data_IF_756850629821
#
_entry.id   IF_756850629821
#
_cell.length_a   1.000
_cell.length_b   1.000
_cell.length_c   1.000
_cell.angle_alpha   90.00
_cell.angle_beta   90.00
_cell.angle_gamma   90.00
#
_symmetry.space_group_name_H-M   'P 1'
#
loop_
_entity.id
_entity.type
_entity.pdbx_description
1 polymer ?
#
# COMPACT_ATOMS: atom_id res chain seq x y z
N UNK A 1 36.22 8.70 6.24
CA UNK A 1 35.30 9.89 5.83
C UNK A 1 33.88 9.71 4.93
N UNK A 2 32.82 9.85 6.10
CA UNK A 2 31.93 8.59 5.69
C UNK A 2 30.48 9.80 5.22
N UNK A 3 30.76 11.00 5.31
CA UNK A 3 29.39 11.87 5.25
C UNK A 3 28.98 11.80 3.47
N UNK A 4 30.15 11.36 2.82
CA UNK A 4 30.34 11.37 1.38
C UNK A 4 28.96 10.25 0.58
N UNK A 5 29.00 9.44 1.46
CA UNK A 5 28.16 7.90 1.03
C UNK A 5 26.80 8.07 1.39
N UNK A 6 26.52 9.41 2.65
CA UNK A 6 24.61 9.36 2.59
C UNK A 6 24.22 10.02 1.71
N UNK A 7 25.29 11.32 1.06
CA UNK A 7 24.58 12.30 -0.01
C UNK A 7 24.47 11.59 -1.24
N UNK A 8 24.82 10.22 -1.13
CA UNK A 8 25.00 9.67 -2.40
C UNK A 8 23.86 8.81 -2.77
N UNK A 9 23.65 8.04 -1.61
CA UNK A 9 21.99 7.79 -1.13
C UNK A 9 20.66 8.23 -1.41
N UNK A 10 21.30 9.60 -0.75
CA UNK A 10 19.89 10.26 -0.92
C UNK A 10 19.67 10.88 -2.91
N UNK A 11 20.63 10.53 -3.46
CA UNK A 11 20.64 11.14 -5.04
C UNK A 11 20.20 9.92 -5.64
N UNK A 12 20.11 8.88 -5.06
CA UNK A 12 19.68 7.53 -6.19
C UNK A 12 18.09 7.38 -5.88
N UNK A 13 18.06 7.75 -4.54
CA UNK A 13 16.51 7.79 -4.23
C UNK A 13 15.02 8.80 -5.28
N UNK A 14 16.09 9.82 -5.43
CA UNK A 14 15.55 11.21 -5.85
C UNK A 14 15.50 11.36 -7.35
N UNK A 15 16.30 10.43 -8.00
CA UNK A 15 16.20 10.19 -9.34
C UNK A 15 15.26 10.00 -10.01
N UNK A 16 14.25 11.23 -10.38
CA UNK A 16 13.08 11.23 -11.36
C UNK A 16 13.75 9.95 -13.05
N UNK A 17 13.92 8.88 -12.71
CA UNK A 17 14.26 7.89 -13.93
C UNK A 17 12.83 7.71 -14.80
N UNK A 18 11.89 8.58 -15.03
CA UNK A 18 10.24 8.66 -15.65
C UNK A 18 10.64 9.96 -16.12
N UNK A 19 10.21 9.73 -17.94
CA UNK A 19 9.77 10.67 -18.44
C UNK A 19 8.23 11.27 -18.22
N UNK A 20 8.57 12.84 -17.50
CA UNK A 20 7.29 13.56 -17.23
C UNK A 20 6.56 13.81 -18.23
N UNK A 21 5.48 12.76 -19.00
CA UNK A 21 5.08 13.45 -19.64
C UNK A 21 3.26 13.41 -19.02
N UNK A 22 2.48 14.28 -19.85
CA UNK A 22 0.85 14.85 -19.24
C UNK A 22 0.61 13.17 -18.81
N UNK A 23 0.66 12.25 -19.50
CA UNK A 23 0.14 11.23 -19.46
C UNK A 23 0.20 10.34 -17.72
N UNK A 24 1.95 10.94 -17.36
CA UNK A 24 2.43 10.64 -16.10
C UNK A 24 1.51 11.29 -15.02
N UNK A 25 1.54 12.34 -15.34
CA UNK A 25 0.88 13.41 -14.41
C UNK A 25 -0.50 12.98 -14.19
N UNK A 26 -1.61 12.51 -15.20
CA UNK A 26 -2.77 12.32 -15.19
C UNK A 26 -2.55 10.99 -14.25
N UNK A 27 -2.10 10.34 -14.50
CA UNK A 27 -2.00 8.79 -13.79
C UNK A 27 -1.72 8.91 -12.18
N UNK A 28 -0.64 9.87 -12.29
CA UNK A 28 -0.45 9.95 -9.91
C UNK A 28 -1.49 10.84 -9.72
N UNK A 29 -2.24 11.86 -10.68
CA UNK A 29 -3.27 12.37 -10.51
C UNK A 29 -5.00 11.61 -9.73
N UNK A 30 -4.93 10.19 -10.95
CA UNK A 30 -6.03 9.59 -10.50
C UNK A 30 -5.62 8.88 -9.02
N UNK A 31 -4.32 8.35 -9.22
CA UNK A 31 -3.93 7.68 -7.72
C UNK A 31 -4.17 8.57 -6.23
N UNK A 32 -3.77 9.50 -6.71
CA UNK A 32 -3.92 10.76 -5.45
C UNK A 32 -5.21 10.82 -5.35
N UNK A 33 -6.36 10.96 -6.09
CA UNK A 33 -7.75 11.35 -5.82
C UNK A 33 -8.26 10.36 -5.36
N UNK A 34 -8.39 9.49 -6.50
CA UNK A 34 -9.15 8.09 -6.23
C UNK A 34 -8.69 7.52 -5.08
N UNK A 35 -7.27 7.12 -5.46
CA UNK A 35 -6.90 5.77 -4.55
C UNK A 35 -6.92 6.61 -2.97
N UNK A 36 -6.54 8.10 -2.92
CA UNK A 36 -6.27 8.34 -1.61
C UNK A 36 -6.85 8.95 -1.07
N UNK A 37 -7.51 10.29 -1.33
CA UNK A 37 -8.28 11.50 -1.08
C UNK A 37 -9.44 10.98 -0.81
N UNK A 38 -10.01 10.15 -1.85
CA UNK A 38 -11.50 9.68 -1.74
C UNK A 38 -11.71 8.70 -0.72
N UNK A 39 -10.89 7.90 -0.79
CA UNK A 39 -10.97 6.45 -0.35
C UNK A 39 -10.34 7.13 1.25
N UNK A 40 -9.38 7.92 1.87
CA UNK A 40 -9.66 8.26 2.99
C UNK A 40 -11.15 9.30 3.55
N UNK A 41 -11.51 10.22 2.68
CA UNK A 41 -13.03 10.93 3.51
C UNK A 41 -13.74 9.15 3.63
N UNK A 42 -14.00 8.67 2.73
CA UNK A 42 -15.24 7.42 3.03
C UNK A 42 -14.88 6.49 4.16
N UNK A 43 -13.31 6.29 4.68
CA UNK A 43 -12.74 5.51 5.96
C UNK A 43 -13.43 6.52 7.02
N UNK A 44 -12.91 7.95 6.75
CA UNK A 44 -13.88 8.80 7.92
C UNK A 44 -15.38 8.95 8.12
N UNK A 45 -15.94 8.60 6.92
CA UNK A 45 -17.24 8.38 7.00
C UNK A 45 -17.57 7.18 7.37
N UNK A 46 -17.12 6.56 7.19
CA UNK A 46 -17.39 4.99 7.69
C UNK A 46 -17.46 5.01 9.15
N UNK A 47 -16.37 5.60 10.06
CA UNK A 47 -16.42 5.57 11.59
C UNK A 47 -17.90 5.68 11.92
N UNK A 48 -18.69 6.54 11.30
CA UNK A 48 -20.12 6.99 11.54
C UNK A 48 -20.79 6.07 11.85
N UNK A 49 -21.18 5.29 10.97
CA UNK A 49 -21.97 3.96 10.82
C UNK A 49 -21.01 2.48 11.00
N UNK A 50 -20.09 2.50 11.29
CA UNK A 50 -19.31 0.89 11.61
C UNK A 50 -17.94 1.77 13.04
N UNK A 51 -18.05 0.64 14.57
CA UNK A 51 -17.35 0.58 15.36
C UNK A 51 -15.65 0.94 14.88
N UNK A 52 -14.47 1.59 15.55
CA UNK A 52 -13.13 2.05 14.97
C UNK A 52 -12.38 0.52 14.72
N UNK A 53 -12.96 -0.18 15.97
CA UNK A 53 -12.56 -1.74 16.10
C UNK A 53 -12.84 -2.26 14.78
N UNK A 54 -14.27 -2.56 14.17
CA UNK A 54 -14.74 -3.06 13.23
C UNK A 54 -13.71 -2.34 11.36
N UNK A 55 -13.87 -1.07 11.40
CA UNK A 55 -12.64 -0.63 10.78
C UNK A 55 -11.38 -0.87 10.76
N UNK A 56 -10.81 -1.14 11.57
CA UNK A 56 -9.60 -1.44 11.58
C UNK A 56 -9.16 -3.36 11.19
N UNK A 57 -10.86 -3.76 11.29
CA UNK A 57 -10.16 -5.29 11.13
C UNK A 57 -10.59 -5.24 9.64
N UNK A 58 -11.26 -4.57 9.19
CA UNK A 58 -11.50 -4.11 7.61
C UNK A 58 -10.16 -3.58 7.12
N UNK A 59 -9.79 -2.86 7.76
CA UNK A 59 -8.12 -2.28 7.31
C UNK A 59 -7.23 -3.14 6.81
N UNK A 60 -7.50 -4.44 8.25
CA UNK A 60 -6.07 -5.02 7.73
C UNK A 60 -6.70 -6.44 7.08
N UNK A 61 -7.73 -6.92 6.10
CA UNK A 61 -7.68 -7.02 5.17
C UNK A 61 -7.51 -6.65 3.72
N UNK A 62 -6.47 -5.21 4.02
CA UNK A 62 -5.79 -4.70 2.60
C UNK A 62 -4.75 -5.63 1.78
N UNK A 63 -4.01 -6.14 2.94
CA UNK A 63 -3.12 -7.01 1.76
C UNK A 63 -3.69 -8.13 1.02
N UNK A 64 -5.30 -8.31 1.53
CA UNK A 64 -5.51 -9.81 0.90
C UNK A 64 -6.07 -9.44 -0.12
N UNK A 65 -6.79 -7.94 0.07
CA UNK A 65 -7.39 -7.51 -1.44
C UNK A 65 -6.32 -7.19 -2.30
N UNK A 66 -5.42 -6.58 -1.77
CA UNK A 66 -4.40 -5.88 -3.06
C UNK A 66 -3.29 -7.12 -3.17
N UNK A 67 -3.62 -8.65 -3.02
CA UNK A 67 -2.92 -9.53 -3.57
C UNK A 67 -4.04 -10.53 -4.20
N UNK A 68 -5.54 -10.25 -3.84
CA UNK A 68 -6.29 -10.70 -4.97
C UNK A 68 -6.57 -10.15 -6.25
N UNK A 69 -6.26 -8.70 -5.99
CA UNK A 69 -6.80 -7.42 -6.87
C UNK A 69 -5.00 -8.26 -8.00
N UNK A 70 -4.22 -7.53 -7.09
CA UNK A 70 -2.60 -8.42 -8.18
C UNK A 70 -2.89 -9.46 -9.06
N UNK A 71 -3.25 -10.63 -8.45
CA UNK A 71 -3.20 -11.46 -9.36
C UNK A 71 -4.37 -11.23 -10.29
N UNK A 72 -5.94 -10.68 -10.32
CA UNK A 72 -7.14 -10.74 -10.81
C UNK A 72 -6.89 -9.73 -12.01
N UNK A 73 -6.33 -8.30 -11.65
CA UNK A 73 -6.20 -7.42 -13.08
C UNK A 73 -4.93 -7.38 -13.05
N UNK A 74 -4.25 -7.64 -12.75
CA UNK A 74 -2.37 -8.00 -13.36
C UNK A 74 -1.52 -8.83 -13.54
N UNK A 75 -2.46 -10.00 -13.40
CA UNK A 75 -1.97 -11.31 -13.46
C UNK A 75 -1.00 -11.93 -13.38
N UNK A 76 -0.15 -11.49 -12.19
CA UNK A 76 0.81 -11.82 -11.28
C UNK A 76 1.12 -12.92 -10.60
N UNK A 77 1.68 -14.13 -10.91
CA UNK A 77 1.63 -15.27 -10.22
C UNK A 77 3.04 -15.10 -9.31
N UNK A 78 2.55 -15.53 -7.92
CA UNK A 78 2.97 -15.55 -6.62
C UNK A 78 4.11 -16.85 -6.75
N UNK A 79 5.82 -16.60 -6.49
CA UNK A 79 6.39 -17.72 -5.94
C UNK A 79 6.07 -18.03 -5.04
N UNK A 80 6.78 -19.22 -4.75
CA UNK A 80 6.99 -19.81 -3.08
C UNK A 80 6.94 -18.61 -2.20
N UNK A 81 7.81 -17.89 -2.48
CA UNK A 81 8.81 -17.18 -1.41
C UNK A 81 7.65 -15.83 -1.37
N UNK A 82 6.87 -15.37 -2.20
CA UNK A 82 6.24 -14.64 -2.04
C UNK A 82 4.66 -15.19 -1.19
N UNK A 83 4.20 -16.55 -1.41
CA UNK A 83 3.30 -16.82 -0.68
C UNK A 83 3.82 -16.84 0.59
N UNK A 84 4.71 -17.07 1.12
CA UNK A 84 5.55 -16.99 2.71
C UNK A 84 5.46 -16.03 3.43
N UNK A 85 6.09 -14.78 2.48
CA UNK A 85 5.51 -13.31 2.90
C UNK A 85 4.28 -13.10 2.87
N UNK A 86 3.51 -13.50 1.93
CA UNK A 86 1.99 -13.12 2.28
C UNK A 86 1.39 -13.60 3.22
N UNK A 87 1.94 -14.91 3.52
CA UNK A 87 1.92 -15.76 4.93
C UNK A 87 1.91 -15.05 6.53
N UNK A 88 2.80 -14.28 6.20
CA UNK A 88 4.09 -13.89 7.77
C UNK A 88 2.85 -12.58 8.00
N UNK A 89 2.23 -11.85 6.61
CA UNK A 89 1.50 -10.62 6.81
C UNK A 89 0.33 -10.90 7.53
N UNK A 90 -0.25 -12.16 7.09
CA UNK A 90 -1.47 -12.14 7.74
C UNK A 90 -1.23 -13.09 8.98
N UNK A 91 -0.10 -13.71 9.55
CA UNK A 91 0.30 -13.98 11.08
C UNK A 91 0.24 -12.30 11.72
N UNK A 92 1.05 -11.18 11.26
CA UNK A 92 1.13 -10.36 12.14
C UNK A 92 -0.05 -9.45 12.37
N UNK A 93 -0.86 -9.44 11.35
CA UNK A 93 -2.08 -8.78 11.82
C UNK A 93 -2.98 -9.69 12.71
N UNK A 94 -3.50 -11.17 12.73
CA UNK A 94 -4.25 -11.33 13.36
C UNK A 94 -3.63 -11.60 15.19
N UNK A 95 -1.93 -11.54 15.32
CA UNK A 95 -1.64 -11.29 16.32
C UNK A 95 -2.06 -9.64 16.87
N UNK A 96 -1.66 -8.77 15.77
CA UNK A 96 -2.04 -7.30 16.45
C UNK A 96 -3.54 -7.25 16.94
N UNK A 97 -4.40 -7.69 16.09
CA UNK A 97 -5.99 -7.51 16.22
C UNK A 97 -5.92 -8.48 17.80
N UNK A 98 -5.26 -9.65 18.07
CA UNK A 98 -5.55 -10.83 19.56
C UNK A 98 -5.30 -9.45 20.44
N UNK A 99 -4.29 -8.64 20.39
CA UNK A 99 -3.64 -7.51 21.40
C UNK A 99 -4.98 -6.46 21.63
N UNK A 100 -5.97 -6.08 20.41
CA UNK A 100 -6.81 -5.00 20.83
C UNK A 100 -8.22 -5.41 21.44
#
# INVERSE_FOLDING_TARGET
>A
MPLVKWALVLNVIWKIEGDVNIQSIIQVMIVVILGTSIAYLIYIASLNYISSSLAGILTAFEPVLAAILSVAIFGLKFSFIELIGFLLVFVSIFVLEKRL
#
